data_IF_460138346935
#
_entry.id   IF_460138346935
#
_cell.length_a   1.000
_cell.length_b   1.000
_cell.length_c   1.000
_cell.angle_alpha   90.00
_cell.angle_beta   90.00
_cell.angle_gamma   90.00
#
_symmetry.space_group_name_H-M   'P 1'
#
loop_
_entity.id
_entity.type
_entity.pdbx_description
1 polymer ?
#
# COMPACT_ATOMS: atom_id res chain seq x y z
N UNK A 1 48.85 30.61 -16.70
CA UNK A 1 47.50 30.90 -15.21
C UNK A 1 46.73 29.48 -15.21
N UNK A 2 47.04 28.87 -14.11
CA UNK A 2 46.08 27.54 -14.10
C UNK A 2 44.49 27.98 -13.59
N UNK A 3 43.77 26.88 -14.55
CA UNK A 3 42.82 26.56 -14.40
C UNK A 3 42.69 25.40 -13.56
N UNK A 4 42.15 25.63 -11.79
CA UNK A 4 41.84 24.89 -11.00
C UNK A 4 40.43 25.08 -11.75
N UNK A 5 40.29 23.59 -12.59
CA UNK A 5 38.72 22.88 -12.59
C UNK A 5 39.21 21.66 -12.03
N UNK A 6 38.39 21.77 -10.39
CA UNK A 6 38.29 20.57 -9.62
C UNK A 6 36.48 20.50 -10.46
N UNK A 7 36.17 19.05 -10.49
CA UNK A 7 35.35 18.45 -10.63
C UNK A 7 34.29 18.39 -9.47
N UNK A 8 33.79 19.41 -9.26
CA UNK A 8 33.25 19.11 -8.30
C UNK A 8 31.89 18.29 -8.05
N UNK A 9 32.54 17.20 -7.35
CA UNK A 9 31.47 15.99 -7.45
C UNK A 9 29.74 16.73 -7.11
N UNK A 10 29.19 15.73 -8.23
CA UNK A 10 27.48 16.37 -8.25
C UNK A 10 27.15 16.01 -6.96
N UNK A 11 27.26 16.53 -5.73
CA UNK A 11 26.17 16.30 -4.17
C UNK A 11 25.07 15.64 -4.61
N UNK A 12 24.48 14.71 -4.39
CA UNK A 12 23.51 14.67 -4.66
C UNK A 12 21.77 15.71 -4.24
N UNK A 13 21.38 16.09 -5.25
CA UNK A 13 20.19 17.70 -5.23
C UNK A 13 19.62 17.56 -3.54
N UNK A 14 19.56 16.76 -3.46
CA UNK A 14 18.62 16.23 -1.94
C UNK A 14 20.01 16.97 -0.56
N UNK A 15 20.87 16.74 -0.87
CA UNK A 15 22.19 17.63 0.04
C UNK A 15 22.23 18.62 -0.24
N UNK A 16 22.43 19.23 -1.00
CA UNK A 16 22.04 20.84 -1.69
C UNK A 16 20.81 21.40 -0.96
N UNK A 17 19.68 21.00 -0.90
CA UNK A 17 18.47 21.33 -0.53
C UNK A 17 18.39 21.43 0.97
N UNK A 18 18.94 20.25 1.87
CA UNK A 18 19.25 19.87 3.05
C UNK A 18 20.12 20.79 3.58
N UNK A 19 20.86 21.73 2.74
CA UNK A 19 22.16 22.47 3.16
C UNK A 19 21.44 23.94 3.45
N UNK A 20 20.49 24.28 2.64
CA UNK A 20 19.22 25.12 2.56
C UNK A 20 18.07 25.22 3.75
N UNK A 21 17.68 24.10 4.16
CA UNK A 21 16.82 23.69 4.89
C UNK A 21 17.51 23.79 6.36
N UNK A 22 18.58 24.02 6.78
CA UNK A 22 19.60 23.84 7.85
C UNK A 22 18.91 24.86 9.04
N UNK A 23 18.80 26.14 8.55
CA UNK A 23 17.84 26.50 10.36
C UNK A 23 16.97 26.21 10.41
N UNK A 24 16.15 25.61 9.38
CA UNK A 24 14.55 25.31 9.92
C UNK A 24 14.15 23.94 10.06
N UNK A 25 15.59 23.22 10.28
CA UNK A 25 15.89 21.32 10.28
C UNK A 25 14.49 21.39 11.55
N UNK A 26 14.29 21.90 12.74
CA UNK A 26 14.06 21.55 14.12
C UNK A 26 12.61 21.23 13.50
N UNK A 27 11.77 22.81 12.82
CA UNK A 27 10.62 22.24 12.24
C UNK A 27 10.24 21.34 11.69
N UNK A 28 11.18 21.36 10.38
CA UNK A 28 11.11 19.83 9.36
C UNK A 28 10.97 18.42 10.42
N UNK A 29 11.80 18.62 11.03
CA UNK A 29 11.68 17.20 12.24
C UNK A 29 10.00 16.95 12.98
N UNK A 30 9.93 18.27 13.71
CA UNK A 30 8.50 18.08 14.15
C UNK A 30 7.51 17.88 13.14
N UNK A 31 7.42 18.93 12.09
CA UNK A 31 6.05 18.34 11.01
C UNK A 31 6.12 16.73 10.44
N UNK A 32 8.05 16.35 10.38
CA UNK A 32 7.69 15.01 10.14
C UNK A 32 7.12 13.90 10.86
N UNK A 33 7.52 14.07 12.30
CA UNK A 33 7.06 13.88 13.30
C UNK A 33 5.33 13.58 13.93
N UNK A 34 5.35 14.84 13.58
CA UNK A 34 3.81 14.98 13.73
C UNK A 34 2.31 13.95 12.73
N UNK A 35 3.29 13.95 11.65
CA UNK A 35 2.71 13.15 10.30
C UNK A 35 2.81 11.76 10.52
N UNK A 36 4.05 11.14 11.24
CA UNK A 36 4.15 9.48 12.31
C UNK A 36 3.16 9.78 13.04
N UNK A 37 3.08 10.44 13.96
CA UNK A 37 1.57 10.47 14.65
C UNK A 37 0.34 10.13 14.36
N UNK A 38 0.34 11.11 13.45
CA UNK A 38 -1.35 10.90 12.28
C UNK A 38 -1.44 9.85 12.04
N UNK A 39 -0.58 9.35 11.14
CA UNK A 39 -0.48 7.73 10.70
C UNK A 39 -0.76 6.78 11.05
N UNK A 40 -0.14 6.81 12.84
CA UNK A 40 -0.19 5.70 13.61
C UNK A 40 -1.75 6.37 14.48
N UNK A 41 -2.58 7.27 14.13
CA UNK A 41 -3.58 7.46 15.01
C UNK A 41 -4.52 7.03 13.39
N UNK A 42 -4.08 6.88 12.22
CA UNK A 42 -4.86 6.28 11.04
C UNK A 42 -5.19 4.69 11.31
N UNK A 43 -4.38 4.27 12.11
CA UNK A 43 -4.25 2.49 12.50
C UNK A 43 -5.57 2.22 13.31
N UNK A 44 -5.47 2.89 14.77
CA UNK A 44 -6.59 3.03 15.66
C UNK A 44 -8.20 2.19 15.21
N UNK A 45 -8.58 2.50 13.71
CA UNK A 45 -9.67 2.42 13.10
C UNK A 45 -9.85 0.64 12.43
N UNK A 46 -9.12 0.46 11.89
CA UNK A 46 -8.22 -0.93 11.64
C UNK A 46 -8.13 -1.82 12.68
N UNK A 47 -7.12 -1.66 13.95
CA UNK A 47 -7.28 -2.03 15.21
C UNK A 47 -8.88 -2.24 15.69
N UNK A 48 -9.52 -1.22 15.66
CA UNK A 48 -10.87 -1.46 16.30
C UNK A 48 -11.96 -2.69 15.72
N UNK A 49 -11.95 -2.29 14.10
CA UNK A 49 -12.29 -2.99 13.30
C UNK A 49 -12.01 -4.58 13.67
N UNK A 50 -10.64 -5.17 13.71
CA UNK A 50 -10.10 -6.57 14.18
C UNK A 50 -10.83 -6.91 15.39
N UNK A 51 -10.82 -6.29 16.52
CA UNK A 51 -11.40 -6.51 18.33
C UNK A 51 -12.86 -6.59 17.50
N UNK A 52 -13.56 -5.86 16.95
CA UNK A 52 -14.94 -5.72 16.74
C UNK A 52 -15.38 -7.30 16.46
N UNK A 53 -14.93 -7.66 15.29
CA UNK A 53 -14.57 -8.88 14.75
C UNK A 53 -14.28 -10.47 15.47
N UNK A 54 -13.13 -10.12 16.19
CA UNK A 54 -12.81 -11.25 16.91
C UNK A 54 -14.18 -11.20 17.83
N UNK A 55 -14.29 -10.37 18.74
CA UNK A 55 -15.66 -10.62 19.89
C UNK A 55 -17.36 -11.10 19.21
N UNK A 56 -17.44 -10.29 17.52
CA UNK A 56 -18.17 -11.51 17.10
C UNK A 56 -18.56 -12.62 17.01
N UNK A 57 -16.89 -13.10 16.40
CA UNK A 57 -16.70 -14.53 16.47
C UNK A 57 -16.70 -15.00 17.56
N UNK A 58 -16.47 -14.73 18.78
CA UNK A 58 -16.19 -15.18 19.93
C UNK A 58 -17.72 -15.52 20.65
N UNK A 59 -18.21 -14.67 20.03
CA UNK A 59 -19.99 -14.85 20.50
C UNK A 59 -20.32 -13.82 21.45
N UNK A 60 -19.20 -13.26 22.35
CA UNK A 60 -19.16 -12.43 23.82
C UNK A 60 -19.57 -11.05 23.60
N UNK A 61 -20.06 -11.13 22.35
CA UNK A 61 -20.63 -9.37 22.10
C UNK A 61 -21.45 -8.75 22.92
N UNK A 62 -20.90 -7.68 23.37
CA UNK A 62 -21.57 -6.64 24.16
C UNK A 62 -22.00 -5.14 24.03
N UNK A 63 -23.16 -4.99 23.55
CA UNK A 63 -23.19 -2.99 23.13
C UNK A 63 -22.07 -2.21 23.68
N UNK A 64 -22.00 -2.79 25.11
CA UNK A 64 -21.02 -1.89 25.98
C UNK A 64 -19.35 -2.49 25.08
N UNK A 65 -18.81 -3.50 24.74
CA UNK A 65 -17.54 -3.44 23.99
C UNK A 65 -17.68 -3.21 22.55
N UNK A 66 -18.82 -3.15 21.88
CA UNK A 66 -18.35 -2.60 20.74
C UNK A 66 -18.77 -1.10 20.47
N UNK A 67 -19.69 -0.42 21.36
CA UNK A 67 -18.94 1.07 21.29
C UNK A 67 -17.68 1.63 21.90
N UNK A 68 -17.42 0.33 22.86
CA UNK A 68 -15.98 1.24 23.44
C UNK A 68 -14.29 1.48 22.37
N UNK A 69 -14.82 0.41 21.40
CA UNK A 69 -13.53 0.07 20.06
C UNK A 69 -14.25 1.01 18.98
N UNK A 70 -15.21 1.33 18.81
CA UNK A 70 -15.93 2.55 17.89
C UNK A 70 -15.51 4.55 18.46
N UNK A 71 -15.55 4.06 20.10
CA UNK A 71 -15.13 5.43 20.82
C UNK A 71 -13.61 5.30 19.82
N UNK A 72 -12.94 4.37 20.68
CA UNK A 72 -11.46 4.20 20.53
C UNK A 72 -10.97 4.50 18.78
N UNK A 73 -11.95 4.20 17.81
CA UNK A 73 -11.62 4.31 16.14
C UNK A 73 -11.84 5.66 16.01
N UNK A 74 -12.95 6.45 16.64
CA UNK A 74 -13.56 8.12 16.05
C UNK A 74 -12.50 8.50 17.11
N UNK A 75 -11.53 8.78 18.19
CA UNK A 75 -10.68 9.23 18.55
C UNK A 75 -9.37 9.14 17.95
N UNK A 76 -8.93 7.85 17.38
CA UNK A 76 -7.85 7.43 16.60
C UNK A 76 -8.15 8.04 15.02
N UNK A 77 -8.93 8.40 14.67
CA UNK A 77 -9.09 9.37 13.86
C UNK A 77 -9.44 10.50 13.77
N UNK A 78 -9.95 11.07 14.97
CA UNK A 78 -9.41 12.36 15.70
C UNK A 78 -8.05 13.10 15.26
N UNK A 79 -6.97 12.23 16.05
CA UNK A 79 -5.75 12.18 16.04
C UNK A 79 -5.22 12.55 15.00
N UNK A 80 -5.29 11.60 14.22
CA UNK A 80 -5.09 11.53 12.73
C UNK A 80 -5.26 12.42 12.32
N UNK A 81 -6.66 13.31 12.23
CA UNK A 81 -7.10 14.53 11.12
C UNK A 81 -6.09 15.21 11.99
N UNK A 82 -5.90 16.03 13.10
CA UNK A 82 -5.23 17.16 14.14
C UNK A 82 -4.06 17.10 14.36
N UNK A 83 -3.02 15.81 13.60
CA UNK A 83 -1.65 15.79 13.91
C UNK A 83 -1.51 15.79 12.08
N UNK A 84 -2.34 15.48 11.39
CA UNK A 84 -2.48 15.58 9.70
C UNK A 84 -2.29 17.48 9.35
N UNK A 85 -2.89 17.56 10.15
CA UNK A 85 -3.61 19.21 9.87
C UNK A 85 -2.53 20.26 10.35
N UNK A 86 -1.93 19.46 11.25
CA UNK A 86 -1.04 20.18 12.01
C UNK A 86 0.44 20.16 11.17
N UNK A 87 1.13 18.85 11.07
CA UNK A 87 2.21 18.58 9.96
C UNK A 87 2.08 19.38 8.84
N UNK A 88 0.96 19.51 8.19
CA UNK A 88 0.45 19.89 6.47
C UNK A 88 0.71 21.51 7.06
N UNK A 89 0.54 22.49 8.05
CA UNK A 89 0.90 23.42 8.32
C UNK A 89 2.10 24.08 8.73
N UNK A 90 2.81 23.32 9.53
CA UNK A 90 4.65 23.53 9.89
C UNK A 90 5.34 23.42 8.68
N UNK A 91 4.36 22.05 7.37
CA UNK A 91 5.88 22.13 6.27
C UNK A 91 5.65 22.75 5.68
N UNK A 92 4.48 23.27 5.54
CA UNK A 92 4.28 24.73 4.13
C UNK A 92 5.04 26.04 4.93
N UNK A 93 4.93 25.78 6.37
CA UNK A 93 5.33 27.17 6.98
C UNK A 93 7.05 27.26 6.68
N UNK A 94 7.41 25.75 7.15
CA UNK A 94 9.30 25.68 6.54
C UNK A 94 9.39 25.64 5.22
N UNK A 95 8.38 25.50 4.47
CA UNK A 95 8.68 25.57 2.89
C UNK A 95 8.67 26.34 2.11
N UNK A 96 7.83 27.69 2.75
CA UNK A 96 7.94 28.99 2.40
C UNK A 96 9.15 29.64 2.84
N UNK A 97 9.09 29.19 4.21
CA UNK A 97 10.32 29.95 4.42
C UNK A 97 11.95 29.61 4.07
N UNK A 98 12.02 28.86 3.76
CA UNK A 98 13.40 28.36 2.73
C UNK A 98 13.04 29.23 1.18
N UNK A 99 11.98 28.73 0.85
CA UNK A 99 11.89 29.32 -0.75
C UNK A 99 12.26 30.94 -0.72
N UNK A 100 11.74 31.71 0.69
CA UNK A 100 12.09 33.07 1.04
C UNK A 100 13.58 33.13 0.69
N UNK A 101 13.84 32.72 1.80
CA UNK A 101 15.33 32.75 1.93
C UNK A 101 16.44 32.50 0.81
N UNK A 102 15.94 31.33 0.09
CA UNK A 102 16.80 31.43 -1.16
C UNK A 102 16.22 32.09 -2.13
N UNK A 103 15.44 33.08 -2.48
CA UNK A 103 14.87 33.99 -3.26
C UNK A 103 15.58 35.55 -2.52
N UNK A 104 16.09 35.73 -1.33
CA UNK A 104 16.65 36.78 -1.06
C UNK A 104 18.39 36.37 -1.13
N UNK A 105 18.70 35.24 -1.10
CA UNK A 105 19.84 34.85 -1.45
C UNK A 105 20.01 35.16 -2.87
N UNK A 106 19.25 34.80 -3.49
CA UNK A 106 19.71 34.96 -5.41
C UNK A 106 19.27 36.25 -5.82
N UNK A 107 18.55 36.87 -5.09
CA UNK A 107 18.68 38.54 -5.13
C UNK A 107 19.95 39.24 -4.84
N UNK A 108 20.50 38.76 -3.57
CA UNK A 108 21.70 39.45 -2.88
C UNK A 108 23.14 38.89 -4.12
N UNK A 109 23.19 37.94 -4.65
CA UNK A 109 23.90 37.26 -5.71
C UNK A 109 23.81 38.03 -6.86
N UNK A 110 22.54 38.45 -7.00
CA UNK A 110 22.19 38.82 -8.46
C UNK A 110 23.29 40.58 -9.03
N UNK A 111 22.57 41.25 -7.67
CA UNK A 111 22.79 42.43 -7.49
C UNK A 111 24.62 42.34 -7.11
N UNK A 112 25.15 41.15 -7.03
CA UNK A 112 26.58 41.44 -6.29
C UNK A 112 27.03 40.90 -7.93
N UNK A 113 26.68 40.31 -9.03
CA UNK A 113 27.27 40.06 -10.00
C UNK A 113 27.86 40.78 -11.18
N UNK A 114 29.05 40.46 -12.03
CA UNK A 114 29.49 41.70 -12.82
C UNK A 114 28.14 41.92 -14.13
N UNK A 115 27.81 43.12 -14.28
CA UNK A 115 26.85 43.60 -15.18
C UNK A 115 27.27 42.97 -16.65
N UNK A 116 28.31 42.57 -16.64
CA UNK A 116 28.67 41.51 -18.08
C UNK A 116 28.59 39.82 -18.49
N UNK A 117 28.38 39.40 -16.88
CA UNK A 117 27.67 38.41 -16.96
C UNK A 117 26.07 38.53 -16.88
N UNK A 118 25.36 39.18 -16.23
CA UNK A 118 24.03 39.86 -16.23
C UNK A 118 23.32 40.34 -17.69
N UNK A 119 23.85 41.35 -18.48
CA UNK A 119 23.22 41.85 -19.69
C UNK A 119 23.65 40.42 -20.50
N UNK A 120 23.92 39.37 -20.75
CA UNK A 120 23.99 38.01 -21.84
C UNK A 120 23.09 37.09 -21.39
N UNK A 121 22.52 37.59 -20.42
CA UNK A 121 21.42 36.33 -19.70
C UNK A 121 20.21 37.26 -20.29
N UNK A 122 19.54 36.42 -20.85
CA UNK A 122 17.69 36.05 -21.62
C UNK A 122 17.09 36.89 -19.89
N UNK A 123 16.26 38.01 -20.24
CA UNK A 123 15.18 38.07 -19.44
C UNK A 123 14.34 36.76 -18.63
N UNK A 124 13.99 36.21 -19.72
CA UNK A 124 13.25 34.81 -19.42
C UNK A 124 13.63 33.72 -18.56
N UNK A 125 15.12 33.75 -18.90
CA UNK A 125 16.61 32.81 -17.78
C UNK A 125 15.94 33.25 -16.52
N UNK A 126 16.39 34.88 -16.17
CA UNK A 126 16.43 35.31 -15.25
C UNK A 126 14.85 34.78 -14.00
N UNK A 127 13.61 35.17 -14.93
CA UNK A 127 12.38 34.95 -14.08
C UNK A 127 12.39 32.99 -13.74
N UNK A 128 12.78 32.58 -14.69
CA UNK A 128 12.67 31.11 -14.56
C UNK A 128 13.42 30.67 -13.04
N UNK A 129 14.72 31.45 -13.15
CA UNK A 129 15.79 30.62 -11.91
C UNK A 129 14.93 31.48 -10.56
N UNK A 130 14.38 32.01 -10.76
CA UNK A 130 14.00 33.27 -9.34
C UNK A 130 13.04 32.45 -8.94
N UNK A 131 11.83 32.93 -9.77
CA UNK A 131 10.23 32.56 -9.98
C UNK A 131 10.52 31.15 -10.14
N UNK A 132 10.13 30.39 -10.97
CA UNK A 132 9.82 29.54 -11.39
C UNK A 132 10.39 28.30 -10.57
N UNK A 133 11.44 28.20 -10.43
CA UNK A 133 12.37 27.09 -10.19
C UNK A 133 12.62 26.88 -8.79
N UNK A 134 12.81 28.24 -8.34
CA UNK A 134 12.48 28.38 -6.25
C UNK A 134 10.87 27.75 -6.26
N UNK A 135 10.17 28.20 -6.83
CA UNK A 135 8.47 27.78 -6.47
C UNK A 135 8.66 26.20 -6.67
N UNK A 136 9.22 25.29 -7.50
CA UNK A 136 9.30 23.92 -7.95
C UNK A 136 9.77 23.09 -6.47
N UNK A 137 10.36 24.04 -5.67
CA UNK A 137 11.21 23.19 -4.47
C UNK A 137 9.85 23.03 -3.91
N UNK A 138 8.99 24.36 -3.43
CA UNK A 138 7.56 23.85 -2.60
C UNK A 138 7.19 22.28 -2.52
N UNK A 139 6.92 21.92 -3.51
CA UNK A 139 6.62 20.12 -3.30
C UNK A 139 7.00 19.07 -2.62
N UNK A 140 8.39 19.11 -2.97
CA UNK A 140 9.38 18.24 -1.98
C UNK A 140 9.52 18.74 -1.20
N UNK A 141 9.86 19.80 -0.26
CA UNK A 141 9.93 20.38 0.83
C UNK A 141 8.68 20.34 2.06
N UNK A 142 7.37 20.46 1.33
CA UNK A 142 5.90 20.99 1.71
C UNK A 142 5.52 19.03 1.81
N UNK A 143 5.93 18.38 1.19
CA UNK A 143 5.09 17.05 0.99
C UNK A 143 5.92 15.70 1.42
N UNK A 144 6.84 16.02 0.21
CA UNK A 144 7.35 14.60 -0.16
C UNK A 144 8.41 13.94 0.89
N UNK A 145 8.52 15.38 1.72
CA UNK A 145 9.76 15.05 2.95
C UNK A 145 8.78 14.69 4.57
N UNK A 146 7.50 15.25 4.89
CA UNK A 146 6.92 14.88 5.54
C UNK A 146 5.94 13.60 5.70
N UNK A 147 5.48 13.87 4.75
CA UNK A 147 4.41 12.59 3.87
C UNK A 147 4.81 11.48 3.72
N UNK A 148 5.79 11.41 2.60
CA UNK A 148 6.54 10.58 1.74
C UNK A 148 7.05 9.88 2.83
N UNK A 149 7.92 10.12 4.09
CA UNK A 149 8.40 9.64 4.40
C UNK A 149 7.47 8.42 6.05
N UNK A 150 6.38 9.70 6.28
CA UNK A 150 5.66 8.76 6.98
C UNK A 150 4.98 7.57 6.24
N UNK A 151 4.18 8.04 4.87
CA UNK A 151 3.34 6.88 4.11
C UNK A 151 4.29 5.98 3.92
N UNK A 152 5.74 6.10 3.47
CA UNK A 152 6.40 5.06 3.75
C UNK A 152 6.59 3.60 4.96
N UNK A 153 6.63 4.76 5.94
CA UNK A 153 6.46 3.85 7.69
C UNK A 153 5.39 3.29 7.65
N UNK A 154 3.71 3.48 7.26
CA UNK A 154 3.01 2.63 7.41
C UNK A 154 3.04 1.44 6.93
N UNK A 155 3.28 0.99 5.43
CA UNK A 155 3.35 -0.51 5.01
C UNK A 155 4.48 -1.02 5.29
N UNK A 156 5.27 -0.50 6.23
CA UNK A 156 6.95 -0.83 6.80
C UNK A 156 6.09 -1.56 7.91
N UNK A 157 5.44 -0.99 8.57
CA UNK A 157 5.19 -1.29 10.38
C UNK A 157 4.08 -2.30 10.25
N UNK A 158 2.96 -2.12 9.23
CA UNK A 158 1.84 -3.40 9.02
C UNK A 158 3.09 -4.16 9.12
N UNK A 159 4.04 -4.28 7.63
CA UNK A 159 4.79 -5.55 7.11
C UNK A 159 5.16 -6.45 8.12
N UNK A 160 6.01 -5.29 8.97
CA UNK A 160 6.83 -5.87 10.69
C UNK A 160 5.58 -6.55 11.61
N UNK A 161 4.47 -6.04 11.83
CA UNK A 161 3.43 -6.50 12.90
C UNK A 161 2.31 -7.76 12.18
N UNK A 162 2.50 -8.11 10.45
CA UNK A 162 2.13 -9.09 10.15
C UNK A 162 3.47 -9.79 10.49
N UNK A 163 4.65 -10.07 10.51
CA UNK A 163 5.16 -10.69 10.47
C UNK A 163 6.11 -10.98 12.04
N UNK A 164 4.86 -10.57 12.84
CA UNK A 164 5.24 -10.78 14.66
C UNK A 164 3.47 -12.04 14.86
N UNK A 165 2.48 -12.03 13.63
CA UNK A 165 1.50 -12.67 13.57
C UNK A 165 1.59 -14.20 13.08
N UNK A 166 2.21 -13.80 11.15
CA UNK A 166 2.56 -15.27 10.49
C UNK A 166 3.36 -14.35 9.11
N UNK A 167 4.36 -15.05 9.29
CA UNK A 167 5.50 -14.33 8.25
C UNK A 167 5.11 -15.28 6.99
N UNK A 168 4.16 -16.22 6.23
CA UNK A 168 3.62 -16.43 5.30
C UNK A 168 2.45 -15.37 5.00
N UNK A 169 1.87 -15.25 5.62
CA UNK A 169 0.51 -13.96 5.33
C UNK A 169 1.60 -12.20 5.12
N UNK A 170 2.15 -12.35 6.25
CA UNK A 170 3.11 -10.99 5.34
C UNK A 170 4.04 -11.06 4.46
N UNK A 171 4.74 -12.34 4.20
CA UNK A 171 4.70 -12.68 2.54
C UNK A 171 4.30 -12.76 1.39
N UNK A 172 3.08 -13.32 1.70
CA UNK A 172 1.87 -13.05 0.52
C UNK A 172 1.70 -11.77 0.35
N UNK A 173 1.62 -10.33 1.38
CA UNK A 173 1.01 -9.20 1.33
C UNK A 173 1.98 -8.86 0.18
N UNK A 174 3.66 -9.01 0.18
CA UNK A 174 4.57 -8.25 -0.29
C UNK A 174 4.68 -9.04 -2.14
N UNK A 175 3.77 -9.59 -2.63
CA UNK A 175 4.13 -10.06 -4.06
C UNK A 175 3.61 -8.75 -4.96
N UNK A 176 2.72 -8.15 -4.58
CA UNK A 176 2.12 -7.55 -5.55
C UNK A 176 3.23 -6.35 -5.71
N UNK A 177 4.05 -6.25 -5.05
CA UNK A 177 5.37 -5.54 -4.53
C UNK A 177 6.06 -5.35 -6.23
N UNK A 178 7.23 -6.78 -5.91
CA UNK A 178 7.64 -6.84 -6.91
C UNK A 178 7.40 -6.74 -8.74
N UNK A 179 6.16 -7.54 -8.75
CA UNK A 179 5.42 -7.54 -9.77
C UNK A 179 5.21 -5.64 -10.04
N UNK A 180 4.24 -5.08 -9.42
CA UNK A 180 4.38 -3.53 -10.01
C UNK A 180 6.07 -2.98 -10.00
N UNK A 181 6.57 -3.43 -9.30
CA UNK A 181 7.93 -2.34 -9.59
C UNK A 181 8.36 -3.09 -10.99
N UNK A 182 8.45 -4.42 -11.16
CA UNK A 182 8.84 -4.74 -12.96
C UNK A 182 8.32 -4.05 -13.99
N UNK A 183 6.98 -3.78 -13.95
CA UNK A 183 6.13 -3.22 -14.87
C UNK A 183 6.47 -1.68 -14.91
N UNK A 184 6.58 -0.88 -13.74
CA UNK A 184 7.18 0.29 -13.62
C UNK A 184 8.39 0.41 -14.36
N UNK A 185 9.15 -0.68 -14.11
CA UNK A 185 10.84 -0.84 -14.65
C UNK A 185 10.43 -0.81 -15.97
N UNK A 186 9.73 -1.63 -16.68
CA UNK A 186 9.17 -1.72 -18.08
C UNK A 186 8.86 -0.82 -18.27
N UNK A 187 7.76 -0.25 -18.26
CA UNK A 187 7.11 1.68 -18.29
C UNK A 187 8.68 2.72 -18.02
N UNK A 188 9.57 2.47 -17.35
CA UNK A 188 10.41 3.26 -17.50
C UNK A 188 11.75 3.29 -18.35
N UNK A 189 12.21 2.00 -19.17
CA UNK A 189 13.11 1.72 -19.74
C UNK A 189 13.03 2.83 -21.21
N UNK A 190 11.97 2.86 -21.87
CA UNK A 190 12.11 3.94 -22.56
C UNK A 190 11.32 5.79 -22.70
N UNK A 191 11.73 6.10 -21.43
CA UNK A 191 11.41 7.35 -20.78
C UNK A 191 12.22 8.20 -21.28
N UNK A 192 13.47 8.03 -21.32
CA UNK A 192 14.44 9.48 -21.26
C UNK A 192 14.35 9.71 -22.96
N UNK A 193 14.24 8.86 -23.90
CA UNK A 193 13.86 8.44 -25.16
C UNK A 193 12.69 9.47 -25.52
N UNK A 194 11.49 9.26 -25.15
CA UNK A 194 10.58 9.42 -25.25
C UNK A 194 9.94 10.86 -24.82
N UNK A 195 10.67 11.37 -23.23
CA UNK A 195 10.87 12.59 -23.14
C UNK A 195 11.43 13.38 -23.96
N UNK A 196 12.89 13.32 -24.69
CA UNK A 196 13.64 14.03 -25.60
C UNK A 196 12.47 14.21 -26.63
N UNK A 197 11.92 13.37 -27.36
CA UNK A 197 10.84 13.48 -28.68
C UNK A 197 9.94 14.06 -28.42
N UNK A 198 9.28 14.49 -27.28
CA UNK A 198 8.43 14.96 -26.62
C UNK A 198 8.51 16.48 -26.66
N UNK A 199 9.89 16.70 -26.19
CA UNK A 199 10.74 17.96 -26.15
C UNK A 199 10.72 18.86 -27.28
N UNK A 200 11.51 17.88 -28.10
CA UNK A 200 11.46 18.49 -29.69
C UNK A 200 10.58 18.47 -30.06
N UNK A 201 9.31 18.00 -30.11
CA UNK A 201 7.79 18.36 -31.05
C UNK A 201 7.42 19.52 -30.22
N UNK A 202 7.62 19.74 -28.52
CA UNK A 202 6.77 21.15 -28.04
C UNK A 202 7.78 22.22 -28.68
N UNK A 203 9.14 21.79 -28.61
CA UNK A 203 9.76 23.67 -29.64
C UNK A 203 9.91 24.01 -30.61
N UNK A 204 9.15 22.65 -31.21
CA UNK A 204 8.63 22.77 -33.05
C UNK A 204 7.84 23.39 -32.92
N UNK A 205 6.45 22.74 -32.21
CA UNK A 205 4.85 23.79 -32.53
C UNK A 205 5.38 25.04 -31.62
N UNK A 206 5.84 25.17 -30.73
CA UNK A 206 6.28 26.83 -30.02
C UNK A 206 6.90 27.80 -31.13
N UNK A 207 7.78 27.22 -31.41
CA UNK A 207 8.59 27.79 -32.99
C UNK A 207 7.49 28.23 -34.36
N UNK A 208 6.76 27.47 -34.51
CA UNK A 208 5.43 27.68 -35.52
C UNK A 208 4.46 28.83 -35.20
N UNK A 209 4.26 28.47 -34.02
CA UNK A 209 2.88 29.29 -33.10
C UNK A 209 3.59 30.73 -33.22
N UNK A 210 4.83 30.87 -32.86
CA UNK A 210 5.85 32.48 -32.64
C UNK A 210 6.24 33.12 -34.04
N UNK A 211 6.32 31.72 -34.77
CA UNK A 211 6.69 32.53 -36.43
C UNK A 211 5.10 32.90 -36.92
N UNK A 212 4.31 32.05 -36.72
CA UNK A 212 2.38 32.27 -37.42
C UNK A 212 2.38 33.95 -36.84
N UNK A 213 2.56 33.95 -35.24
CA UNK A 213 1.86 35.40 -34.50
C UNK A 213 2.87 36.26 -35.07
N UNK A 214 4.38 36.47 -34.91
CA UNK A 214 5.04 37.50 -35.35
C UNK A 214 4.86 37.92 -36.73
N UNK A 215 4.59 36.91 -37.70
CA UNK A 215 4.24 36.99 -39.57
C UNK A 215 2.62 37.23 -39.74
N UNK A 216 1.58 37.67 -38.46
CA UNK A 216 0.51 37.57 -39.13
C UNK A 216 -0.03 38.77 -39.82
N UNK A 217 0.96 40.14 -39.70
CA UNK A 217 0.92 40.95 -40.60
C UNK A 217 1.20 40.94 -41.78
N UNK A 218 1.49 39.80 -42.27
CA UNK A 218 2.71 40.09 -43.61
C UNK A 218 1.45 38.68 -44.12
N UNK A 219 1.03 37.48 -43.41
CA UNK A 219 0.24 37.05 -43.86
C UNK A 219 -0.79 37.06 -44.68
N UNK A 220 -1.49 38.33 -43.56
CA UNK A 220 -2.56 38.88 -44.05
C UNK A 220 -2.79 39.73 -45.25
N UNK A 221 -1.21 41.05 -45.39
CA UNK A 221 -1.16 41.83 -46.29
C UNK A 221 -0.92 40.71 -47.84
N UNK A 222 -0.08 39.37 -47.80
CA UNK A 222 0.51 38.60 -49.20
C UNK A 222 -1.48 37.76 -49.22
N UNK A 223 -2.32 38.00 -48.61
CA UNK A 223 -3.00 36.43 -48.85
C UNK A 223 -3.44 35.65 -48.11
N UNK A 224 -2.00 34.95 -47.72
CA UNK A 224 -1.50 33.49 -47.27
C UNK A 224 -1.84 33.02 -46.39
N UNK A 225 -3.38 33.46 -45.96
CA UNK A 225 -3.52 32.85 -44.67
C UNK A 225 -4.09 31.43 -44.80
N UNK A 226 -4.56 30.49 -46.00
CA UNK A 226 -4.60 29.24 -45.82
C UNK A 226 -3.45 28.39 -45.85
N UNK A 227 -2.33 28.89 -46.24
CA UNK A 227 -0.80 28.02 -46.21
C UNK A 227 -0.23 28.20 -45.28
N UNK A 228 -0.28 29.19 -44.39
CA UNK A 228 0.60 29.47 -43.32
C UNK A 228 -0.43 28.55 -42.08
N UNK A 229 -2.13 29.08 -42.23
CA UNK A 229 -2.92 28.18 -41.02
C UNK A 229 -2.74 26.69 -41.62
N UNK A 230 -2.46 26.09 -42.33
CA UNK A 230 -2.36 24.48 -43.07
C UNK A 230 -1.16 24.15 -42.32
N UNK A 231 0.44 24.83 -42.49
CA UNK A 231 1.71 24.58 -41.51
C UNK A 231 1.36 24.66 -40.20
N UNK A 232 0.82 25.85 -39.70
CA UNK A 232 0.30 25.78 -37.84
C UNK A 232 -0.24 24.74 -37.89
N UNK A 233 -1.56 24.54 -38.26
CA UNK A 233 -2.66 23.38 -37.78
C UNK A 233 -1.69 21.92 -37.91
N UNK A 234 -1.37 21.71 -39.00
CA UNK A 234 -0.19 20.68 -38.98
C UNK A 234 0.58 19.80 -38.00
N UNK A 235 1.35 21.30 -37.98
CA UNK A 235 2.13 21.02 -36.18
C UNK A 235 1.21 20.98 -35.11
N UNK A 236 0.53 21.80 -34.95
CA UNK A 236 -0.13 21.10 -33.39
C UNK A 236 -0.85 19.94 -33.35
N UNK A 237 -1.27 19.52 -35.01
CA UNK A 237 -2.01 18.26 -35.39
C UNK A 237 -0.74 16.92 -34.91
N UNK A 238 0.14 17.39 -35.49
CA UNK A 238 1.72 16.20 -35.19
C UNK A 238 1.71 16.06 -33.67
N UNK A 239 2.12 17.25 -32.74
CA UNK A 239 2.31 17.01 -31.61
C UNK A 239 1.28 16.71 -30.44
N UNK A 240 -0.07 16.93 -31.17
CA UNK A 240 -1.71 16.25 -30.36
C UNK A 240 -0.89 14.67 -30.56
N UNK A 241 -0.59 14.31 -31.87
CA UNK A 241 -0.69 12.66 -31.69
C UNK A 241 -0.12 11.97 -31.21
N UNK A 242 1.72 13.02 -32.00
CA UNK A 242 2.83 12.42 -31.00
C UNK A 242 2.14 12.11 -29.32
N UNK A 243 1.74 13.40 -28.76
CA UNK A 243 2.06 13.04 -26.96
C UNK A 243 0.90 12.16 -26.79
N UNK A 244 -0.51 11.82 -27.85
CA UNK A 244 -1.37 10.61 -27.69
C UNK A 244 -0.63 9.31 -28.08
N UNK A 245 0.09 9.17 -28.62
CA UNK A 245 0.66 8.08 -28.87
C UNK A 245 1.50 7.46 -27.66
N UNK A 246 2.41 8.39 -26.74
CA UNK A 246 2.90 8.15 -25.99
C UNK A 246 2.12 7.78 -24.68
N UNK A 247 0.94 8.89 -24.67
CA UNK A 247 -0.04 8.23 -23.67
C UNK A 247 -0.89 6.97 -23.78
N UNK A 248 -1.15 6.49 -24.64
CA UNK A 248 -1.74 5.52 -25.13
C UNK A 248 -0.43 3.91 -25.02
N UNK A 249 0.72 4.45 -25.39
CA UNK A 249 1.83 3.37 -24.58
C UNK A 249 2.03 3.14 -23.26
N UNK A 250 1.75 4.10 -22.68
CA UNK A 250 1.95 4.21 -21.27
C UNK A 250 1.36 4.04 -20.50
N UNK A 251 -0.14 4.40 -20.65
CA UNK A 251 -1.10 4.12 -19.97
C UNK A 251 -1.78 2.59 -19.62
N UNK A 252 -1.78 1.81 -20.26
CA UNK A 252 -2.03 0.23 -19.84
C UNK A 252 -1.20 0.02 -18.79
N UNK A 253 0.09 -0.56 -18.95
CA UNK A 253 1.28 -0.15 -17.78
C UNK A 253 0.82 0.76 -16.27
N UNK A 254 0.66 1.99 -16.67
CA UNK A 254 0.62 2.76 -15.34
C UNK A 254 -0.93 2.59 -14.74
N UNK A 255 -1.97 1.97 -15.59
CA UNK A 255 -3.16 1.65 -15.11
C UNK A 255 -3.12 0.34 -14.24
N UNK A 256 -2.68 -0.74 -14.91
CA UNK A 256 -2.20 -2.42 -14.24
C UNK A 256 -1.39 -1.82 -12.94
N UNK A 257 -0.11 -1.34 -12.87
CA UNK A 257 0.70 -1.26 -11.90
C UNK A 257 -0.25 -0.11 -10.37
N UNK A 258 -0.99 0.73 -10.84
CA UNK A 258 -1.81 1.74 -9.77
C UNK A 258 -3.16 0.56 -9.75
N UNK A 259 -3.49 -0.29 -10.40
CA UNK A 259 -4.43 -1.73 -9.79
C UNK A 259 -3.70 -2.63 -9.04
N UNK A 260 -2.33 -3.09 -9.16
CA UNK A 260 -1.71 -4.12 -8.63
C UNK A 260 -1.03 -3.71 -7.53
N UNK A 261 -0.60 -2.19 -7.10
CA UNK A 261 0.01 -2.13 -6.12
C UNK A 261 -0.99 -2.35 -4.99
N UNK A 262 -1.82 -1.56 -4.76
CA UNK A 262 -3.08 -1.58 -3.84
C UNK A 262 -4.01 -3.13 -3.70
N UNK A 263 -3.71 -4.06 -4.24
CA UNK A 263 -4.41 -4.95 -4.39
C UNK A 263 -3.68 -6.24 -3.44
N UNK A 264 -3.21 -5.81 -2.37
CA UNK A 264 -2.47 -6.94 -1.64
C UNK A 264 -3.66 -8.34 -1.61
N UNK A 265 -4.83 -8.46 -1.95
CA UNK A 265 -5.48 -9.72 -1.68
C UNK A 265 -5.32 -10.78 -2.96
N UNK A 266 -4.49 -10.09 -4.08
CA UNK A 266 -3.99 -11.05 -4.51
C UNK A 266 -3.52 -12.12 -4.22
N UNK A 267 -2.34 -11.94 -3.17
CA UNK A 267 -1.30 -12.63 -2.61
C UNK A 267 -1.76 -13.61 -1.62
N UNK A 268 -2.75 -12.25 -0.36
CA UNK A 268 -3.30 -12.72 0.81
C UNK A 268 -4.06 -14.05 0.62
N UNK A 269 -5.06 -13.47 -0.48
CA UNK A 269 -6.30 -14.61 -0.54
C UNK A 269 -5.68 -16.17 -1.04
N UNK A 270 -5.26 -16.54 -1.87
CA UNK A 270 -5.00 -17.98 -2.08
C UNK A 270 -3.96 -18.05 -0.94
N UNK A 271 -3.21 -17.57 0.05
CA UNK A 271 -2.15 -18.43 0.70
C UNK A 271 -2.66 -18.55 1.71
N UNK A 272 -3.54 -17.26 2.16
CA UNK A 272 -4.93 -17.96 2.99
C UNK A 272 -5.79 -18.97 3.12
N UNK A 273 -6.57 -19.24 1.94
CA UNK A 273 -7.35 -20.29 1.85
C UNK A 273 -6.33 -21.70 1.83
N UNK A 274 -5.05 -21.85 1.28
CA UNK A 274 -4.05 -23.05 1.36
C UNK A 274 -3.75 -23.12 2.33
N UNK A 275 -3.54 -22.17 3.26
CA UNK A 275 -3.48 -22.46 5.08
C UNK A 275 -4.34 -22.72 5.74
N UNK A 276 -5.43 -22.44 5.35
CA UNK A 276 -6.87 -22.67 5.73
C UNK A 276 -7.10 -24.05 5.67
N UNK A 277 -6.64 -24.36 4.47
CA UNK A 277 -7.43 -26.25 4.44
C UNK A 277 -5.96 -26.95 4.67
N UNK A 278 -4.88 -26.59 4.64
CA UNK A 278 -3.94 -27.19 5.27
C UNK A 278 -3.82 -27.43 6.99
N UNK A 279 -4.76 -26.61 7.72
CA UNK A 279 -4.57 -26.89 9.05
C UNK A 279 -3.55 -26.26 9.61
N UNK A 280 -2.91 -25.44 9.31
CA UNK A 280 -1.89 -24.62 9.86
C UNK A 280 -1.90 -23.36 9.97
N UNK A 281 -2.86 -23.11 10.71
CA UNK A 281 -3.48 -21.71 11.33
C UNK A 281 -3.70 -22.14 12.86
N UNK A 282 -3.00 -22.70 13.35
CA UNK A 282 -2.69 -22.88 15.00
C UNK A 282 -4.05 -21.82 15.54
N UNK A 283 -4.11 -20.54 15.40
CA UNK A 283 -5.29 -19.62 16.25
C UNK A 283 -6.56 -20.23 15.87
N UNK A 284 -7.36 -20.86 14.97
CA UNK A 284 -8.08 -21.35 14.23
C UNK A 284 -8.21 -22.75 15.12
N UNK A 285 -7.36 -23.78 15.05
CA UNK A 285 -6.92 -24.95 15.15
C UNK A 285 -7.28 -25.15 16.88
N UNK A 286 -7.10 -23.85 17.62
CA UNK A 286 -7.23 -24.05 19.34
C UNK A 286 -8.62 -23.31 19.53
N UNK A 287 -9.66 -23.15 18.50
CA UNK A 287 -11.06 -22.42 18.62
C UNK A 287 -11.60 -23.85 18.37
N UNK A 288 -11.37 -24.42 17.80
CA UNK A 288 -12.33 -25.82 17.54
C UNK A 288 -12.29 -26.82 18.67
N UNK A 289 -11.31 -27.19 19.69
CA UNK A 289 -11.42 -27.80 20.65
C UNK A 289 -12.27 -27.57 21.66
N UNK A 290 -11.94 -25.68 21.98
CA UNK A 290 -13.01 -25.10 23.16
C UNK A 290 -14.34 -25.76 22.42
N UNK A 291 -14.48 -25.25 21.29
CA UNK A 291 -15.92 -24.75 20.43
C UNK A 291 -16.55 -26.63 20.65
N UNK A 292 -15.52 -27.17 20.22
CA UNK A 292 -16.34 -28.68 20.91
C UNK A 292 -16.32 -29.53 22.12
N UNK A 293 -15.79 -28.56 23.04
CA UNK A 293 -15.88 -28.88 24.31
C UNK A 293 -17.33 -28.35 24.45
N UNK A 294 -17.50 -26.98 24.35
CA UNK A 294 -18.97 -26.43 24.82
C UNK A 294 -19.93 -26.92 24.19
N UNK A 295 -19.69 -27.32 22.47
CA UNK A 295 -20.50 -27.66 22.08
C UNK A 295 -21.48 -28.97 22.39
N UNK A 296 -20.29 -29.81 23.03
CA UNK A 296 -20.51 -31.31 23.53
C UNK A 296 -21.60 -31.16 24.70
N UNK A 297 -20.74 -29.96 25.47
CA UNK A 297 -21.59 -30.16 27.22
C UNK A 297 -22.86 -29.48 27.11
N UNK A 298 -23.00 -28.74 25.90
CA UNK A 298 -24.47 -28.23 25.29
C UNK A 298 -25.59 -29.33 25.01
N UNK A 299 -25.02 -30.06 24.50
CA UNK A 299 -25.48 -31.06 23.77
C UNK A 299 -25.53 -32.39 25.04
N UNK A 300 -24.47 -32.65 26.36
CA UNK A 300 -24.75 -33.27 26.65
C UNK A 300 -26.29 -32.89 27.99
N UNK A 301 -26.08 -31.47 28.36
CA UNK A 301 -26.86 -30.92 29.16
C UNK A 301 -28.46 -30.84 28.50
N UNK A 302 -28.33 -31.05 27.06
CA UNK A 302 -30.04 -31.07 26.17
C UNK A 302 -30.23 -32.23 26.36
N UNK A 303 -29.86 -33.39 26.62
CA UNK A 303 -29.59 -34.89 26.36
C UNK A 303 -29.92 -35.79 27.43
N UNK A 304 -29.43 -35.06 28.57
CA UNK A 304 -29.99 -35.22 30.56
C UNK A 304 -30.95 -36.46 30.72
N UNK A 305 -32.25 -36.13 29.95
CA UNK A 305 -33.16 -36.47 30.35
C UNK A 305 -34.23 -37.34 28.90
N UNK A 306 -33.65 -37.46 27.82
CA UNK A 306 -34.15 -38.02 26.54
C UNK A 306 -33.60 -39.48 26.37
N UNK A 307 -33.75 -40.01 25.63
CA UNK A 307 -33.39 -41.07 24.84
C UNK A 307 -32.64 -40.95 23.38
N UNK A 308 -31.65 -40.73 23.41
CA UNK A 308 -30.96 -39.72 22.33
C UNK A 308 -29.88 -41.10 21.72
N UNK A 309 -30.31 -41.04 20.04
CA UNK A 309 -30.11 -42.07 19.46
C UNK A 309 -29.32 -40.89 18.29
N UNK A 310 -27.75 -41.44 18.39
CA UNK A 310 -26.60 -40.64 17.86
C UNK A 310 -25.74 -41.59 16.83
N UNK A 311 -26.21 -41.35 15.61
CA UNK A 311 -25.06 -41.93 14.49
C UNK A 311 -23.76 -41.32 14.49
N UNK A 312 -22.36 -41.85 14.82
CA UNK A 312 -21.53 -41.23 15.39
C UNK A 312 -20.37 -41.46 14.06
N UNK A 313 -19.47 -40.42 13.94
CA UNK A 313 -18.43 -40.77 13.15
C UNK A 313 -17.25 -40.53 14.05
N UNK A 314 -16.93 -39.94 15.17
CA UNK A 314 -16.07 -39.62 15.84
C UNK A 314 -15.77 -40.15 16.68
N UNK A 315 -14.42 -40.92 17.60
CA UNK A 315 -14.79 -41.50 18.71
C UNK A 315 -14.94 -41.18 20.19
N UNK A 316 -14.60 -39.55 20.09
CA UNK A 316 -15.12 -38.85 21.59
C UNK A 316 -16.48 -39.01 21.88
N UNK A 317 -17.72 -38.71 20.72
CA UNK A 317 -18.87 -39.20 20.51
C UNK A 317 -19.50 -40.26 20.78
N UNK A 318 -18.73 -41.35 20.98
CA UNK A 318 -18.72 -43.31 21.10
C UNK A 318 -18.71 -43.62 22.64
N UNK A 319 -17.37 -43.24 22.66
CA UNK A 319 -16.44 -43.35 24.09
C UNK A 319 -17.33 -43.17 25.29
N UNK A 320 -18.55 -41.62 25.40
CA UNK A 320 -19.37 -41.62 26.51
C UNK A 320 -20.24 -42.35 26.42
N UNK A 321 -20.82 -43.37 25.49
CA UNK A 321 -22.13 -43.92 25.11
C UNK A 321 -22.19 -44.81 26.11
N UNK A 322 -23.46 -44.61 26.30
CA UNK A 322 -24.95 -45.28 27.33
C UNK A 322 -24.67 -47.00 26.78
N UNK A 323 -24.64 -46.83 25.34
CA UNK A 323 -24.94 -48.08 24.89
C UNK A 323 -24.23 -47.84 23.43
N UNK A 324 -23.95 -49.19 22.77
CA UNK A 324 -23.18 -48.78 21.42
C UNK A 324 -23.93 -49.69 20.86
N UNK A 325 -23.94 -49.45 19.59
CA UNK A 325 -24.45 -50.42 18.52
C UNK A 325 -23.81 -50.43 17.42
N UNK A 326 -23.02 -51.65 16.76
CA UNK A 326 -22.22 -51.64 15.53
C UNK A 326 -22.86 -53.00 14.28
N UNK A 327 -22.71 -51.87 13.79
CA UNK A 327 -24.04 -52.53 12.36
C UNK A 327 -22.51 -52.88 11.68
N UNK A 328 -22.85 -53.83 11.05
CA UNK A 328 -22.38 -54.36 9.69
C UNK A 328 -23.73 -54.98 8.71
N UNK A 329 -23.20 -54.18 7.08
CA UNK A 329 -24.06 -55.03 6.21
C UNK A 329 -25.26 -54.81 6.64
N UNK A 330 -25.78 -54.15 7.17
CA UNK A 330 -27.29 -53.70 8.02
C UNK A 330 -27.70 -54.59 9.10
N UNK A 331 -26.82 -55.41 9.77
CA UNK A 331 -27.18 -56.35 10.71
C UNK A 331 -26.34 -55.66 12.04
N UNK A 332 -26.95 -56.24 13.49
CA UNK A 332 -26.61 -55.64 14.36
C UNK A 332 -25.77 -56.94 14.71
N UNK A 333 -24.15 -56.44 14.88
CA UNK A 333 -23.16 -57.54 14.88
C UNK A 333 -22.51 -57.77 16.55
N UNK A 334 -22.23 -56.07 17.42
CA UNK A 334 -21.83 -55.89 18.27
C UNK A 334 -22.97 -54.96 19.13
N UNK A 335 -22.80 -55.35 20.37
CA UNK A 335 -23.51 -53.99 21.54
C UNK A 335 -22.97 -54.03 22.68
N UNK A 336 -22.63 -52.84 23.38
CA UNK A 336 -22.37 -52.89 24.80
C UNK A 336 -21.78 -51.14 24.93
N UNK A 337 -21.25 -51.37 25.84
CA UNK A 337 -20.25 -50.18 26.59
C UNK A 337 -18.78 -50.30 25.02
N UNK A 338 -18.34 -49.30 25.36
CA UNK A 338 -16.94 -48.85 25.23
C UNK A 338 -16.04 -49.94 25.63
N UNK A 339 -15.50 -49.66 26.68
CA UNK A 339 -14.94 -50.77 27.86
C UNK A 339 -15.24 -52.06 27.38
N UNK A 340 -16.52 -52.14 27.44
CA UNK A 340 -16.46 -54.37 26.86
C UNK A 340 -16.16 -54.08 25.61
N UNK A 341 -16.60 -53.20 24.48
CA UNK A 341 -16.33 -53.84 23.66
C UNK A 341 -14.55 -53.78 22.66
N UNK A 342 -14.06 -52.87 23.55
CA UNK A 342 -12.71 -52.82 23.22
C UNK A 342 -11.78 -54.70 24.07
N UNK A 343 -12.70 -54.83 24.81
CA UNK A 343 -11.90 -55.91 25.43
C UNK A 343 -12.61 -57.25 24.42
N UNK A 344 -13.14 -57.00 23.82
CA UNK A 344 -13.43 -58.02 23.11
C UNK A 344 -13.18 -58.18 22.13
N UNK A 345 -13.07 -59.29 21.17
CA UNK A 345 -12.40 -59.01 19.65
C UNK A 345 -13.62 -58.77 18.47
N UNK A 346 -13.56 -58.04 17.51
CA UNK A 346 -14.42 -57.92 16.51
C UNK A 346 -14.10 -56.36 15.99
N UNK A 347 -14.90 -55.92 15.02
CA UNK A 347 -14.93 -54.88 14.34
C UNK A 347 -15.49 -53.58 15.28
N UNK A 348 -15.68 -53.38 16.04
CA UNK A 348 -15.37 -51.81 17.17
C UNK A 348 -14.12 -51.89 17.60
N UNK A 349 -13.37 -52.96 18.15
CA UNK A 349 -11.93 -53.13 18.59
C UNK A 349 -10.98 -52.49 17.09
N UNK A 350 -11.23 -53.37 15.99
CA UNK A 350 -10.57 -53.36 14.59
C UNK A 350 -11.00 -51.34 14.26
N UNK A 351 -11.80 -50.75 14.58
CA UNK A 351 -12.19 -49.66 13.92
C UNK A 351 -11.26 -48.78 15.27
N UNK A 352 -11.50 -48.84 16.37
CA UNK A 352 -10.55 -48.31 17.50
C UNK A 352 -9.02 -48.16 16.67
N UNK A 353 -8.27 -49.28 16.57
CA UNK A 353 -6.61 -49.71 16.27
C UNK A 353 -6.84 -48.85 14.70
N UNK A 354 -7.46 -49.11 13.50
CA UNK A 354 -7.09 -48.22 12.80
C UNK A 354 -7.25 -46.75 12.95
N UNK A 355 -8.09 -46.08 13.63
CA UNK A 355 -8.22 -44.57 14.49
C UNK A 355 -7.14 -44.56 15.30
N UNK A 356 -6.38 -45.09 16.02
CA UNK A 356 -4.86 -44.84 16.74
C UNK A 356 -4.27 -44.84 15.47
N UNK A 357 -3.92 -45.34 14.90
CA UNK A 357 -2.55 -45.95 14.28
C UNK A 357 -3.13 -44.65 13.18
N UNK A 358 -3.59 -44.01 12.62
CA UNK A 358 -4.05 -43.28 11.81
C UNK A 358 -3.77 -41.74 12.60
N UNK A 359 -4.39 -41.20 13.79
CA UNK A 359 -3.81 -40.71 14.98
C UNK A 359 -2.17 -40.28 14.87
N UNK A 360 -1.96 -41.66 14.90
CA UNK A 360 -0.30 -41.75 15.03
C UNK A 360 0.81 -41.57 13.48
N UNK A 361 -0.07 -41.45 12.73
CA UNK A 361 0.19 -41.50 11.57
C UNK A 361 1.71 -40.34 11.26
N UNK A 362 2.75 -40.75 11.21
CA UNK A 362 4.13 -39.53 10.86
C UNK A 362 4.19 -39.94 9.23
N UNK A 363 3.94 -39.02 8.63
CA UNK A 363 4.77 -39.04 7.51
C UNK A 363 5.92 -38.87 7.71
N UNK A 364 6.83 -39.59 6.77
CA UNK A 364 8.47 -40.00 7.07
C UNK A 364 8.56 -38.97 5.94
#
# INVERSE_FOLDING_TARGET
MEHYTHPAQKKHWIHSILQFAAPFRHLMIISTFLAIVSVIGGLAPYVAIYYILKLLIDGTQTISSISYWIFIATCGYFVQTVFHALSSYYSHQVAYSILENIRLQLAERLMRAPLGHIINQPVGKMKNVIVDRVETLELPLAHIIPEGLSNILLPIGVFIYLLTIDYRMALATLITVPITFMIYMIMMRNFNSQYKNYMEASNHVNSVIVEYVEGIEVIKTFNQTNKSYKKFSHAITSFKDYTLNWFRSTWPLMTLGNALLPSTLVGTLPVGLLLYQNGTDEATASLDPENESLIQCALDELTKRKTTLIIAHRLATIQNAHQIVVLEKGKIVQKGTHEELIQREGTYRRFIHIRHEAENWVLK
#
